data_IF_633472444790
#
_entry.id   IF_633472444790
#
_cell.length_a   1.000
_cell.length_b   1.000
_cell.length_c   1.000
_cell.angle_alpha   90.00
_cell.angle_beta   90.00
_cell.angle_gamma   90.00
#
_symmetry.space_group_name_H-M   'P 1'
#
loop_
_entity.id
_entity.type
_entity.pdbx_description
1 polymer ?
#
# COMPACT_ATOMS: atom_id res chain seq x y z
N UNK A 1 14.87 -23.07 -4.00
CA UNK A 1 13.30 -23.10 -4.07
C UNK A 1 13.44 -21.94 -2.78
N UNK A 2 12.49 -20.55 -3.49
CA UNK A 2 12.37 -20.06 -1.82
C UNK A 2 10.79 -20.25 -1.37
N UNK A 3 11.14 -20.70 -0.13
CA UNK A 3 9.75 -20.72 0.67
C UNK A 3 8.87 -19.75 0.45
N UNK A 4 7.77 -20.63 0.19
CA UNK A 4 5.88 -19.91 0.47
C UNK A 4 6.04 -19.20 1.34
N UNK A 5 6.47 -19.22 2.48
CA UNK A 5 6.60 -18.09 3.70
C UNK A 5 7.65 -16.95 3.52
N UNK A 6 8.65 -16.95 2.30
CA UNK A 6 8.80 -15.65 1.87
C UNK A 6 7.87 -14.82 0.87
N UNK A 7 7.37 -15.52 0.04
CA UNK A 7 6.31 -14.70 -0.37
C UNK A 7 5.35 -14.15 0.23
N UNK A 8 4.79 -14.09 1.44
CA UNK A 8 3.48 -14.00 1.88
C UNK A 8 3.77 -12.75 1.92
N UNK A 9 4.56 -11.97 2.76
CA UNK A 9 4.74 -10.36 3.11
C UNK A 9 4.31 -9.60 2.03
N UNK A 10 5.46 -9.76 0.58
CA UNK A 10 4.78 -8.91 -0.52
C UNK A 10 3.49 -9.33 -1.28
N UNK A 11 2.84 -10.82 -0.83
CA UNK A 11 1.52 -10.83 -1.27
C UNK A 11 0.10 -10.37 -0.39
N UNK A 12 0.61 -10.41 0.64
CA UNK A 12 -0.22 -9.16 1.52
C UNK A 12 -0.24 -7.62 1.71
N UNK A 13 0.95 -7.30 1.00
CA UNK A 13 1.24 -5.61 0.87
C UNK A 13 0.52 -5.42 -0.71
N UNK A 14 0.83 -6.45 -1.56
CA UNK A 14 0.34 -5.94 -3.36
C UNK A 14 -1.62 -6.43 -2.62
N UNK A 15 -2.08 -7.46 -1.88
CA UNK A 15 -3.79 -7.10 -1.81
C UNK A 15 -4.20 -6.08 -0.72
N UNK A 16 -3.22 -5.42 0.13
CA UNK A 16 -3.71 -3.93 0.97
C UNK A 16 -3.63 -3.19 -0.31
N UNK A 17 -2.30 -2.95 -1.11
CA UNK A 17 -2.53 -1.67 -2.21
C UNK A 17 -3.33 -1.70 -3.28
N UNK A 18 -3.72 -3.19 -4.05
CA UNK A 18 -4.43 -3.26 -4.22
C UNK A 18 -6.07 -2.60 -4.03
N UNK A 19 -6.17 -3.10 -2.90
CA UNK A 19 -7.91 -3.09 -2.27
C UNK A 19 -7.83 -1.78 -2.06
N UNK A 20 -7.21 -0.81 -1.45
CA UNK A 20 -7.07 0.56 -1.89
C UNK A 20 -7.17 1.50 -2.88
N UNK A 21 -6.60 1.00 -4.13
CA UNK A 21 -6.55 1.82 -5.21
C UNK A 21 -8.12 1.32 -5.61
N UNK A 22 -8.17 0.12 -5.70
CA UNK A 22 -10.18 -0.55 -6.18
C UNK A 22 -10.73 0.18 -5.10
N UNK A 23 -10.51 0.28 -4.00
CA UNK A 23 -12.04 1.40 -3.05
C UNK A 23 -11.87 2.81 -3.60
N UNK A 24 -10.58 3.29 -3.86
CA UNK A 24 -10.61 4.53 -4.44
C UNK A 24 -11.07 4.71 -5.53
N UNK A 25 -11.19 4.01 -6.82
CA UNK A 25 -12.04 3.39 -8.04
C UNK A 25 -12.96 3.70 -7.79
N UNK A 26 -13.62 2.89 -6.99
CA UNK A 26 -14.90 2.30 -7.09
C UNK A 26 -16.11 3.33 -5.79
N UNK A 27 -15.26 4.23 -5.27
CA UNK A 27 -15.78 5.24 -4.59
C UNK A 27 -16.23 4.33 -3.00
N UNK A 28 -15.72 3.54 -2.90
CA UNK A 28 -16.38 2.48 -1.32
C UNK A 28 -17.24 1.76 -2.06
N UNK A 29 -17.94 1.91 -3.27
CA UNK A 29 -19.50 1.05 -3.78
C UNK A 29 -19.40 -1.04 -3.46
N UNK A 30 -18.18 -1.23 -3.51
CA UNK A 30 -17.91 -2.53 -2.89
C UNK A 30 -16.93 -2.97 -1.41
N UNK A 31 -16.39 -1.62 -1.30
CA UNK A 31 -14.96 -1.65 -0.04
C UNK A 31 -15.66 -0.46 0.78
N UNK A 32 -17.24 -0.20 1.25
CA UNK A 32 -16.92 0.84 1.55
C UNK A 32 -16.24 1.26 3.21
N UNK A 33 -16.35 0.28 3.81
CA UNK A 33 -15.37 0.40 5.32
C UNK A 33 -13.95 0.56 5.22
N UNK A 34 -13.23 0.27 3.93
CA UNK A 34 -12.44 0.23 3.97
C UNK A 34 -11.88 1.93 2.59
N UNK A 35 -12.63 2.24 1.83
CA UNK A 35 -12.48 3.70 1.45
C UNK A 35 -13.08 4.30 2.63
N UNK A 36 -13.81 4.50 3.55
CA UNK A 36 -13.67 5.27 4.56
C UNK A 36 -12.83 5.48 5.71
N UNK A 37 -12.31 4.24 5.65
CA UNK A 37 -10.37 4.38 6.19
C UNK A 37 -9.56 4.80 5.38
N UNK A 38 -9.55 4.97 3.69
CA UNK A 38 -8.44 6.01 3.12
C UNK A 38 -8.84 7.49 2.95
N UNK A 39 -10.57 7.83 3.01
CA UNK A 39 -10.74 8.72 2.88
C UNK A 39 -10.66 9.38 4.22
N UNK A 40 -10.25 8.78 5.51
CA UNK A 40 -9.99 9.39 6.75
C UNK A 40 -8.89 9.62 6.90
N UNK A 41 -7.93 8.74 6.05
CA UNK A 41 -6.23 9.28 5.80
C UNK A 41 -6.09 10.60 5.14
N UNK A 42 -6.27 10.09 3.92
CA UNK A 42 -6.33 11.30 2.60
C UNK A 42 -8.17 11.35 1.40
N UNK A 43 -8.32 12.43 1.94
CA UNK A 43 -9.77 12.80 1.27
C UNK A 43 -9.72 12.54 -0.08
N UNK A 44 -10.74 12.35 -0.96
CA UNK A 44 -11.10 12.25 -2.39
C UNK A 44 -11.76 13.09 -2.62
N UNK A 45 -10.72 14.12 -2.97
CA UNK A 45 -11.41 15.92 -2.83
C UNK A 45 -11.64 15.88 -4.42
N UNK A 46 -11.71 15.10 -4.70
CA UNK A 46 -11.53 15.24 -6.86
C UNK A 46 -10.28 16.34 -7.38
N UNK A 47 -9.65 16.21 -6.12
CA UNK A 47 -8.05 17.02 -7.23
C UNK A 47 -7.32 16.08 -7.99
N UNK A 48 -6.49 16.25 -8.71
CA UNK A 48 -5.33 15.44 -9.61
C UNK A 48 -4.53 14.57 -8.73
N UNK A 49 -4.43 14.68 -7.70
CA UNK A 49 -3.58 14.12 -6.49
C UNK A 49 -4.32 12.82 -6.53
N UNK A 50 -5.73 13.15 -5.61
CA UNK A 50 -6.86 11.78 -5.06
C UNK A 50 -6.94 11.24 -6.74
N UNK A 51 -7.53 11.73 -7.66
CA UNK A 51 -7.35 11.21 -8.60
C UNK A 51 -6.62 10.03 -9.36
N UNK A 52 -5.18 10.18 -9.60
CA UNK A 52 -3.93 9.41 -9.88
C UNK A 52 -3.64 8.79 -8.99
N UNK A 53 -4.41 8.47 -7.30
CA UNK A 53 -3.33 7.98 -6.28
C UNK A 53 -3.92 6.15 -6.64
N UNK A 54 -5.19 6.16 -7.02
CA UNK A 54 -5.97 4.82 -7.24
C UNK A 54 -4.47 3.84 -8.18
N UNK A 55 -4.68 4.80 -9.16
CA UNK A 55 -3.96 4.20 -10.47
C UNK A 55 -2.04 4.06 -10.21
N UNK A 56 -1.67 4.82 -9.16
CA UNK A 56 -0.78 4.54 -8.85
C UNK A 56 -0.48 3.37 -8.04
N UNK A 57 -1.40 3.41 -7.32
CA UNK A 57 -1.31 2.02 -5.83
C UNK A 57 -1.55 0.72 -7.06
N UNK A 58 -2.83 0.74 -7.94
CA UNK A 58 -2.88 -0.22 -8.66
C UNK A 58 -1.41 -0.62 -9.77
N UNK A 59 -0.54 0.47 -9.84
CA UNK A 59 0.64 -0.42 -10.99
C UNK A 59 1.96 -0.65 -9.45
N UNK A 60 1.58 -0.38 -8.34
CA UNK A 60 2.42 -0.73 -7.65
C UNK A 60 2.33 -1.82 -6.93
N UNK A 61 0.93 -2.60 -6.90
CA UNK A 61 0.49 -3.42 -6.45
C UNK A 61 0.50 -4.36 -7.53
N UNK A 62 0.42 -4.09 -8.58
CA UNK A 62 0.68 -4.96 -10.05
C UNK A 62 1.94 -5.42 -9.71
N UNK A 63 3.34 -4.47 -9.76
CA UNK A 63 4.38 -4.39 -9.61
C UNK A 63 4.73 -5.60 -8.60
N UNK A 64 4.27 -5.54 -7.98
CA UNK A 64 4.46 -6.22 -6.17
C UNK A 64 4.11 -8.10 -6.55
N UNK A 65 3.02 -8.43 -7.53
CA UNK A 65 2.61 -9.59 -7.79
C UNK A 65 3.39 -10.15 -8.97
N UNK A 66 3.38 -9.21 -10.09
CA UNK A 66 3.94 -10.05 -11.43
C UNK A 66 4.90 -9.33 -11.84
N UNK A 67 5.55 -8.48 -11.07
CA UNK A 67 7.04 -7.30 -11.54
C UNK A 67 8.36 -8.72 -11.71
N UNK A 68 8.99 -8.08 -12.43
CA UNK A 68 10.34 -8.76 -12.36
C UNK A 68 10.90 -8.55 -10.92
N UNK A 69 12.27 -8.97 -10.76
CA UNK A 69 13.17 -9.14 -8.92
C UNK A 69 12.92 -7.75 -8.90
N UNK A 70 13.67 -6.44 -9.55
CA UNK A 70 13.88 -5.29 -9.90
C UNK A 70 12.37 -4.45 -9.65
N UNK A 71 11.57 -4.69 -10.15
CA UNK A 71 9.94 -4.15 -10.35
C UNK A 71 9.71 -4.39 -8.73
N UNK A 72 9.75 -5.46 -8.61
CA UNK A 72 9.41 -5.87 -7.10
C UNK A 72 10.00 -5.43 -5.58
N UNK A 73 11.16 -5.09 -5.79
CA UNK A 73 11.86 -4.66 -4.80
C UNK A 73 11.71 -2.89 -5.32
N UNK A 74 11.47 -2.24 -6.00
CA UNK A 74 11.20 -1.02 -6.27
C UNK A 74 9.78 -0.67 -5.75
N UNK A 75 8.98 -1.17 -6.24
CA UNK A 75 7.82 -1.13 -5.40
C UNK A 75 7.46 -1.47 -4.02
N UNK A 76 8.35 -2.61 -3.55
CA UNK A 76 7.75 -2.74 -1.94
C UNK A 76 8.71 -1.19 -1.11
N UNK A 77 9.82 -0.69 -1.62
CA UNK A 77 10.19 0.13 -1.45
C UNK A 77 9.26 1.39 -1.47
N UNK A 78 8.89 1.44 -2.91
CA UNK A 78 8.25 2.60 -2.89
C UNK A 78 6.89 2.69 -1.88
N UNK A 79 6.05 1.62 -1.80
CA UNK A 79 5.56 1.41 -0.70
C UNK A 79 5.74 1.44 0.87
N UNK A 80 6.74 1.06 1.19
CA UNK A 80 7.59 1.69 2.38
C UNK A 80 7.57 3.04 2.60
N UNK A 81 7.64 3.84 1.72
CA UNK A 81 8.38 5.04 1.62
C UNK A 81 7.09 5.94 1.92
N UNK A 82 5.89 5.32 1.22
CA UNK A 82 4.45 6.03 1.13
C UNK A 82 3.85 6.09 2.08
N UNK A 83 3.39 4.63 2.86
CA UNK A 83 3.17 4.28 4.10
C UNK A 83 3.72 4.82 5.22
N UNK A 84 5.03 4.93 5.18
CA UNK A 84 5.80 6.00 6.21
C UNK A 84 5.53 7.15 6.41
N UNK A 85 5.44 8.22 5.34
CA UNK A 85 4.84 9.79 4.87
C UNK A 85 3.30 9.39 5.10
N UNK A 86 2.27 8.51 4.93
CA UNK A 86 0.96 8.67 6.02
C UNK A 86 0.89 8.46 6.96
N UNK A 87 1.91 7.75 7.28
CA UNK A 87 1.92 7.57 9.05
C UNK A 87 2.27 8.28 9.48
N UNK A 88 3.30 9.14 9.32
CA UNK A 88 3.90 10.72 9.98
C UNK A 88 2.63 11.79 9.37
N UNK A 89 1.96 11.97 8.46
CA UNK A 89 0.99 13.23 8.36
C UNK A 89 0.10 12.67 8.87
N UNK A 90 -0.55 11.31 9.43
CA UNK A 90 -1.34 11.03 10.58
C UNK A 90 -0.91 11.72 11.77
N UNK A 91 0.24 10.84 12.35
CA UNK A 91 0.58 11.39 13.60
C UNK A 91 0.93 13.23 13.95
N UNK A 92 1.13 13.56 12.96
CA UNK A 92 1.69 15.20 12.62
C UNK A 92 -0.05 15.99 12.83
N UNK A 93 -1.13 15.29 12.13
CA UNK A 93 -2.51 15.43 12.46
C UNK A 93 -3.10 15.15 13.82
N UNK A 94 -2.66 14.29 14.76
CA UNK A 94 -3.03 14.02 15.61
C UNK A 94 -4.41 12.89 15.70
N UNK A 95 -4.03 12.01 14.74
CA UNK A 95 -5.15 11.15 14.11
C UNK A 95 -4.62 10.04 14.69
N UNK A 96 -5.58 8.97 14.77
CA UNK A 96 -5.43 7.42 14.77
C UNK A 96 -4.52 6.55 13.51
N UNK A 97 -3.01 6.41 14.13
CA UNK A 97 -2.17 6.09 13.16
C UNK A 97 -1.66 3.90 13.47
N UNK A 98 -2.58 3.64 14.21
CA UNK A 98 -2.49 2.07 14.68
C UNK A 98 -2.77 1.23 13.26
N UNK A 99 -2.98 1.41 12.72
CA UNK A 99 -3.31 0.75 11.20
C UNK A 99 -1.81 0.76 10.40
N UNK A 100 -1.87 2.29 10.49
CA UNK A 100 -0.23 2.72 9.68
C UNK A 100 1.42 2.01 9.84
N UNK A 101 1.16 1.62 11.66
CA UNK A 101 2.67 1.01 12.16
C UNK A 101 2.63 -0.52 11.68
N UNK A 102 1.39 -1.20 11.63
CA UNK A 102 1.18 -2.39 10.80
C UNK A 102 1.33 -2.46 9.33
N UNK A 103 0.90 -1.27 8.27
CA UNK A 103 1.62 -1.35 6.94
C UNK A 103 2.71 -0.87 7.11
N UNK A 104 3.52 0.07 7.90
CA UNK A 104 5.18 -0.07 7.69
C UNK A 104 5.60 -1.11 8.14
N UNK A 105 5.09 -2.06 9.06
CA UNK A 105 5.64 -3.16 9.24
C UNK A 105 6.16 -4.28 8.34
N UNK A 106 4.58 -4.60 7.52
CA UNK A 106 4.52 -5.38 6.40
C UNK A 106 5.27 -5.28 5.44
N UNK A 107 5.08 -3.87 5.31
CA UNK A 107 6.17 -3.02 3.75
C UNK A 107 7.68 -3.50 4.20
N UNK A 108 7.89 -3.42 5.40
CA UNK A 108 9.67 -3.55 5.99
C UNK A 108 9.67 -4.70 5.60
N UNK A 109 9.24 -5.98 6.07
CA UNK A 109 9.32 -7.10 6.01
C UNK A 109 9.52 -7.89 4.43
N UNK A 110 8.41 -6.81 3.58
CA UNK A 110 8.08 -7.41 2.21
C UNK A 110 9.59 -6.72 1.44
N UNK A 111 10.04 -5.86 1.66
CA UNK A 111 11.53 -5.44 1.06
C UNK A 111 12.72 -6.27 1.91
N UNK A 112 12.73 -6.62 3.06
CA UNK A 112 13.92 -7.22 4.08
C UNK A 112 13.52 -8.78 2.68
N UNK A 113 12.52 -9.25 2.83
CA UNK A 113 11.91 -10.89 1.80
C UNK A 113 12.54 -10.59 0.23
N UNK A 114 12.73 -9.46 0.08
CA UNK A 114 13.39 -9.45 -1.52
C UNK A 114 14.77 -9.32 -1.69
N UNK A 115 15.26 -8.58 -0.83
CA UNK A 115 16.74 -8.23 -0.85
C UNK A 115 17.53 -9.76 -0.19
N UNK A 116 16.91 -10.60 0.55
CA UNK A 116 17.88 -11.53 1.16
C UNK A 116 17.41 -12.86 0.18
N UNK A 117 16.88 -12.53 -1.07
CA UNK A 117 16.87 -13.30 -2.40
C UNK A 117 17.85 -13.59 -3.34
#
# INVERSE_FOLDING_TARGET
>A
MASITTKIPRYLLATVILLGGFSRFTHGVYTPQYYAFQEYHARDDGSTVAQIVPVIDTLIGLSLLLGNHALKLGAAVSSLLFVSIGMAMQMQAGKSYGADVALVALAAVAVISLVGR
#
